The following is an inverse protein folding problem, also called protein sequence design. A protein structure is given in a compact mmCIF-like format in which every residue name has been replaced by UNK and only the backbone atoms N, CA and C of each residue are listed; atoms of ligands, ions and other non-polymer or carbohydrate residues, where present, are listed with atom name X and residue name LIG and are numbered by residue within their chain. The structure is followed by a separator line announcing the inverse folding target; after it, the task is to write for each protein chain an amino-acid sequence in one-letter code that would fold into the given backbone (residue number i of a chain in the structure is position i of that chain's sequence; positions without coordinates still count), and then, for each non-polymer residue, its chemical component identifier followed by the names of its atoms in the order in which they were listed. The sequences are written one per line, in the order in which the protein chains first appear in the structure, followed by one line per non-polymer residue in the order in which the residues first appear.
data_IF_717310057461
#
_entry.id   IF_717310057461
#
_cell.length_a   1.000
_cell.length_b   1.000
_cell.length_c   1.000
_cell.angle_alpha   90.00
_cell.angle_beta   90.00
_cell.angle_gamma   90.00
#
_symmetry.space_group_name_H-M   'P 1'
#
loop_
_entity.id
_entity.type
_entity.pdbx_description
1 polymer ?
#
# COMPACT_ATOMS: atom_id res chain seq x y z
N UNK A 1 36.98 19.74 -0.39
CA UNK A 1 35.53 20.43 -0.06
C UNK A 1 35.37 21.41 1.20
N UNK A 2 34.50 22.35 0.20
CA UNK A 2 34.96 23.64 1.60
C UNK A 2 33.40 23.56 1.97
N UNK A 3 32.88 23.98 3.10
CA UNK A 3 31.84 23.79 3.77
C UNK A 3 30.89 23.95 2.63
N UNK A 4 30.87 25.07 2.13
CA UNK A 4 29.99 26.05 1.38
C UNK A 4 29.93 25.19 0.16
N UNK A 5 30.73 24.47 -0.69
CA UNK A 5 30.10 23.77 -1.72
C UNK A 5 29.40 22.49 -0.77
N UNK A 6 29.46 22.11 -0.02
CA UNK A 6 28.46 20.96 0.44
C UNK A 6 27.38 21.30 0.80
N UNK A 7 27.09 22.82 1.31
CA UNK A 7 25.97 23.73 1.34
C UNK A 7 25.25 23.53 0.19
N UNK A 8 25.97 23.80 -0.71
CA UNK A 8 25.41 24.18 -1.79
C UNK A 8 24.72 23.04 -2.59
N UNK A 9 25.24 21.72 -2.51
CA UNK A 9 25.11 20.57 -3.54
C UNK A 9 23.89 19.83 -2.76
N UNK A 10 23.84 19.79 -0.99
CA UNK A 10 23.18 19.42 -0.67
C UNK A 10 21.38 19.93 -0.67
N UNK A 11 21.66 21.50 -1.09
CA UNK A 11 20.01 22.32 -1.44
C UNK A 11 20.18 21.87 -3.17
N UNK A 12 21.23 22.17 -3.52
CA UNK A 12 20.92 21.63 -5.37
C UNK A 12 20.06 20.03 -5.08
N UNK A 13 20.73 18.70 -4.78
CA UNK A 13 19.82 17.90 -4.08
C UNK A 13 18.44 17.87 -3.98
N UNK A 14 18.67 18.54 -2.26
CA UNK A 14 17.13 18.64 -2.16
C UNK A 14 16.17 19.01 -2.83
N UNK A 15 16.37 20.24 -3.79
CA UNK A 15 15.51 20.86 -4.76
C UNK A 15 15.61 20.03 -5.78
N UNK A 16 16.16 19.29 -6.06
CA UNK A 16 16.08 18.43 -7.29
C UNK A 16 14.77 17.22 -6.78
N UNK A 17 15.33 16.82 -5.71
CA UNK A 17 14.21 16.01 -5.46
C UNK A 17 13.04 16.19 -4.68
N UNK A 18 12.48 17.64 -4.52
CA UNK A 18 11.39 18.46 -4.15
C UNK A 18 11.06 18.55 -5.45
N UNK A 19 11.30 18.78 -6.61
CA UNK A 19 10.86 18.97 -7.76
C UNK A 19 10.18 17.96 -8.48
N UNK A 20 10.82 17.21 -8.56
CA UNK A 20 10.42 15.65 -9.10
C UNK A 20 9.40 14.64 -8.02
N UNK A 21 9.20 15.54 -7.01
CA UNK A 21 8.09 14.78 -5.98
C UNK A 21 8.37 13.72 -5.39
N UNK A 22 9.76 13.48 -5.17
CA UNK A 22 10.62 11.98 -4.89
C UNK A 22 11.09 12.48 -3.37
N UNK A 23 10.54 13.43 -2.73
CA UNK A 23 11.44 13.95 -1.29
C UNK A 23 10.07 13.46 -0.46
N UNK A 24 9.05 13.41 -0.52
CA UNK A 24 7.64 12.69 0.44
C UNK A 24 6.93 11.76 0.00
N UNK A 25 7.49 10.93 -0.88
CA UNK A 25 6.86 9.96 -1.64
C UNK A 25 7.03 8.60 -0.68
N UNK A 26 7.59 8.81 0.05
CA UNK A 26 7.61 7.54 1.90
C UNK A 26 6.46 7.86 2.70
N UNK A 27 6.58 9.16 2.83
CA UNK A 27 5.54 9.79 3.78
C UNK A 27 3.95 9.81 3.62
N UNK A 28 3.99 10.20 2.19
CA UNK A 28 3.17 9.97 1.44
C UNK A 28 1.95 8.58 1.78
N UNK A 29 2.50 7.38 2.02
CA UNK A 29 1.81 6.16 2.41
C UNK A 29 1.71 5.88 3.57
N UNK A 30 2.69 6.31 4.09
CA UNK A 30 2.63 6.44 5.87
C UNK A 30 1.55 6.97 6.46
N UNK A 31 0.96 7.75 6.36
CA UNK A 31 -0.64 8.38 6.49
C UNK A 31 -2.11 8.20 5.81
N UNK A 32 -1.71 7.01 5.03
CA UNK A 32 -2.87 6.53 4.49
C UNK A 32 -3.26 5.19 5.89
N UNK A 33 -4.25 5.88 6.77
CA UNK A 33 -5.06 5.46 7.31
C UNK A 33 -6.48 4.57 6.55
N UNK A 34 -6.81 3.64 6.82
CA UNK A 34 -8.02 2.76 6.25
C UNK A 34 -9.14 3.25 6.89
N UNK A 35 -9.95 4.18 6.69
CA UNK A 35 -11.31 4.41 7.02
C UNK A 35 -11.96 3.30 8.31
N UNK A 36 -12.35 3.89 9.22
CA UNK A 36 -12.88 3.07 10.59
C UNK A 36 -13.91 2.15 9.88
N UNK A 37 -14.64 2.33 8.71
CA UNK A 37 -15.51 1.65 8.17
C UNK A 37 -15.43 0.84 6.81
N UNK A 38 -13.79 0.36 7.24
CA UNK A 38 -13.25 -0.02 5.91
C UNK A 38 -13.52 -1.75 5.79
N UNK A 39 -14.20 -1.74 4.25
CA UNK A 39 -14.97 -3.31 4.02
C UNK A 39 -13.64 -3.73 3.05
N UNK A 40 -12.80 -5.14 3.21
CA UNK A 40 -12.08 -5.92 2.90
C UNK A 40 -12.86 -6.41 1.45
N UNK A 41 -12.42 -5.93 0.74
CA UNK A 41 -12.80 -6.43 -0.66
C UNK A 41 -11.64 -7.09 -1.35
N UNK A 42 -12.42 -8.35 -1.59
CA UNK A 42 -11.13 -9.61 -2.36
C UNK A 42 -11.66 -10.04 -3.52
N UNK A 43 -11.01 -9.74 -4.65
CA UNK A 43 -10.48 -10.14 -6.10
C UNK A 43 -10.05 -11.51 -5.89
N UNK A 44 -10.43 -12.60 -6.60
CA UNK A 44 -9.18 -13.33 -6.88
C UNK A 44 -9.25 -14.39 -8.27
N UNK A 45 -8.34 -14.82 -8.91
CA UNK A 45 -8.08 -15.68 -9.43
C UNK A 45 -8.16 -17.23 -9.31
N UNK A 46 -8.45 -17.94 -9.98
CA UNK A 46 -8.75 -19.72 -9.73
C UNK A 46 -7.85 -20.48 -9.48
N UNK A 47 -6.69 -20.06 -8.87
CA UNK A 47 -5.26 -20.56 -8.37
C UNK A 47 -5.14 -21.01 -7.36
N UNK A 48 -4.01 -21.67 -6.88
CA UNK A 48 -3.67 -22.32 -5.28
C UNK A 48 -3.66 -20.46 -4.91
N UNK A 49 -2.64 -19.66 -5.17
CA UNK A 49 -2.14 -17.98 -4.33
C UNK A 49 -3.50 -17.76 -3.73
N UNK A 50 -4.72 -17.71 -4.51
CA UNK A 50 -5.64 -17.56 -3.73
C UNK A 50 -6.34 -18.18 -2.27
N UNK A 51 -5.85 -19.19 -2.05
CA UNK A 51 -6.80 -20.68 -1.44
C UNK A 51 -6.74 -19.81 0.18
N UNK A 52 -5.49 -19.21 0.78
CA UNK A 52 -5.11 -18.49 1.98
C UNK A 52 -6.38 -17.29 1.85
N UNK A 53 -6.64 -16.40 1.09
CA UNK A 53 -7.72 -15.74 1.22
C UNK A 53 -9.33 -16.28 1.69
N UNK A 54 -9.36 -17.03 0.30
CA UNK A 54 -10.56 -17.87 0.48
C UNK A 54 -11.04 -18.59 1.67
N UNK A 55 -9.74 -19.06 2.17
CA UNK A 55 -10.29 -20.14 3.36
C UNK A 55 -10.46 -19.18 4.61
N UNK A 56 -9.87 -18.13 4.52
CA UNK A 56 -9.84 -17.12 5.72
C UNK A 56 -10.96 -16.82 5.67
N UNK A 57 -11.66 -16.18 4.61
CA UNK A 57 -13.00 -16.25 4.52
C UNK A 57 -14.01 -16.73 4.93
N UNK A 58 -13.93 -18.14 4.39
CA UNK A 58 -14.91 -19.15 4.78
C UNK A 58 -15.08 -19.75 6.20
N UNK A 59 -14.11 -19.53 6.74
CA UNK A 59 -13.73 -19.57 8.38
C UNK A 59 -13.57 -19.09 8.82
N UNK A 60 -14.16 -17.34 8.83
CA UNK A 60 -14.15 -16.30 9.56
C UNK A 60 -13.32 -16.05 10.26
N UNK A 61 -12.15 -15.96 10.13
CA UNK A 61 -10.75 -16.03 10.51
C UNK A 61 -10.56 -14.01 10.11
N UNK A 62 -11.17 -13.57 9.07
CA UNK A 62 -11.21 -12.33 8.87
C UNK A 62 -12.28 -11.01 10.42
N UNK A 63 -13.68 -12.17 10.49
CA UNK A 63 -14.28 -11.57 11.51
C UNK A 63 -13.71 -12.00 13.13
N UNK A 64 -12.51 -12.42 12.91
CA UNK A 64 -11.94 -13.14 14.29
C UNK A 64 -11.09 -11.55 14.63
N UNK A 65 -10.37 -11.20 13.99
CA UNK A 65 -9.65 -9.86 13.70
C UNK A 65 -10.06 -8.74 13.84
N UNK A 66 -11.43 -8.61 14.10
CA UNK A 66 -12.33 -7.25 13.53
C UNK A 66 -12.54 -7.12 12.21
N UNK A 67 -11.78 -8.04 11.27
CA UNK A 67 -12.07 -6.93 9.70
C UNK A 67 -14.01 -7.54 9.51
N UNK A 68 -14.11 -6.33 8.69
CA UNK A 68 -15.71 -7.05 7.67
C UNK A 68 -14.81 -7.17 6.79
N UNK A 69 -15.23 -8.47 5.94
CA UNK A 69 -14.80 -8.93 4.56
C UNK A 69 -16.09 -8.97 3.88
N UNK A 70 -16.15 -7.77 2.45
CA UNK A 70 -17.27 -9.06 1.79
C UNK A 70 -17.10 -10.34 1.08
N UNK A 71 -17.91 -10.95 0.44
CA UNK A 71 -17.67 -12.15 -0.20
C UNK A 71 -16.39 -11.96 -1.20
N UNK A 72 -15.24 -13.24 -1.76
CA UNK A 72 -14.94 -12.83 -2.65
C UNK A 72 -15.15 -13.02 -3.64
N UNK A 73 -14.71 -12.33 -5.09
CA UNK A 73 -15.40 -12.19 -6.23
C UNK A 73 -14.23 -12.49 -7.77
N UNK A 74 -15.00 -13.81 -8.23
CA UNK A 74 -13.98 -13.96 -9.08
C UNK A 74 -13.52 -13.13 -10.35
N UNK A 75 -12.53 -12.77 -10.57
CA UNK A 75 -11.81 -11.93 -11.30
C UNK A 75 -10.99 -12.57 -12.67
N UNK A 76 -11.56 -12.29 -13.89
CA UNK A 76 -11.22 -12.94 -14.88
C UNK A 76 -9.77 -12.94 -15.46
N UNK A 77 -8.90 -12.23 -14.99
CA UNK A 77 -7.52 -11.90 -15.41
C UNK A 77 -6.79 -10.80 -14.99
N UNK A 78 -6.03 -10.21 -15.02
CA UNK A 78 -4.85 -9.40 -14.90
C UNK A 78 -5.40 -8.06 -15.29
N UNK A 79 -5.57 -8.28 -17.00
CA UNK A 79 -5.39 -7.36 -18.03
C UNK A 79 -6.84 -6.38 -18.29
#
# INVERSE_FOLDING_TARGET
MSRRDFLLDSLAVGGLAASFGLAPSMSAWAGIQPPDDEVVRIGYLPITDATVLLVAHAKGFFEEEGLKAERPTLIRGWS
#
